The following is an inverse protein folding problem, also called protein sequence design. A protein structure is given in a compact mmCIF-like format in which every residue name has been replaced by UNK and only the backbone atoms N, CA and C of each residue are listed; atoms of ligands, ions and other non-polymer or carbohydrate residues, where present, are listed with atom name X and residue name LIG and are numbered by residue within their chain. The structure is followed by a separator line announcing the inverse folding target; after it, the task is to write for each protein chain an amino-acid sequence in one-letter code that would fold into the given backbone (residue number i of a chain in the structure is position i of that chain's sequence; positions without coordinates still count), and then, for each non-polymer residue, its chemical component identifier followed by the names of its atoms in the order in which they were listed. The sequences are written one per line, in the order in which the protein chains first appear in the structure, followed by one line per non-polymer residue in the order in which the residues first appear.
data_IF_985928637154
#
_entry.id   IF_985928637154
#
_cell.length_a   1.000
_cell.length_b   1.000
_cell.length_c   1.000
_cell.angle_alpha   90.00
_cell.angle_beta   90.00
_cell.angle_gamma   90.00
#
_symmetry.space_group_name_H-M   'P 1'
#
loop_
_entity.id
_entity.type
_entity.pdbx_description
1 polymer ?
#
# COMPACT_ATOMS: atom_id res chain seq x y z
N UNK A 1 -24.92 -0.56 -12.34
CA UNK A 1 -25.29 -1.99 -12.62
C UNK A 1 -23.77 -2.81 -11.80
N UNK A 2 -23.67 -3.59 -10.90
CA UNK A 2 -22.07 -4.22 -10.28
C UNK A 2 -21.17 -4.50 -11.27
N UNK A 3 -20.02 -4.34 -11.78
CA UNK A 3 -19.23 -5.19 -12.85
C UNK A 3 -19.03 -6.66 -12.06
N UNK A 4 -19.56 -7.16 -13.47
CA UNK A 4 -19.52 -8.99 -13.04
C UNK A 4 -18.75 -9.22 -12.81
N UNK A 5 -17.39 -8.97 -12.61
CA UNK A 5 -16.10 -9.49 -12.04
C UNK A 5 -15.97 -9.20 -10.69
N UNK A 6 -15.97 -7.79 -10.43
CA UNK A 6 -16.05 -7.37 -8.71
C UNK A 6 -17.11 -7.98 -8.05
N UNK A 7 -18.15 -8.50 -8.77
CA UNK A 7 -19.75 -8.67 -7.80
C UNK A 7 -19.53 -10.34 -8.28
N UNK A 8 -18.72 -11.08 -8.96
CA UNK A 8 -18.51 -12.26 -8.66
C UNK A 8 -17.89 -12.42 -7.41
N UNK A 9 -16.30 -11.98 -7.11
CA UNK A 9 -15.88 -12.39 -6.29
C UNK A 9 -15.70 -12.17 -4.64
N UNK A 10 -16.61 -10.85 -4.95
CA UNK A 10 -17.46 -10.46 -3.30
C UNK A 10 -18.71 -11.00 -3.04
N UNK A 11 -19.49 -11.56 -3.95
CA UNK A 11 -20.71 -12.03 -4.00
C UNK A 11 -20.43 -13.53 -3.50
N UNK A 12 -22.17 -14.07 -3.50
CA UNK A 12 -22.00 -15.24 -2.95
C UNK A 12 -22.14 -16.31 -3.70
N UNK A 13 -21.69 -16.17 -5.25
CA UNK A 13 -20.85 -17.08 -5.99
C UNK A 13 -18.98 -17.48 -5.72
N UNK A 14 -18.55 -16.26 -5.13
CA UNK A 14 -17.03 -16.52 -5.03
C UNK A 14 -16.98 -16.91 -4.16
N UNK A 15 -17.34 -18.10 -3.23
CA UNK A 15 -17.22 -19.19 -2.41
C UNK A 15 -17.12 -20.37 -3.00
N UNK A 16 -18.18 -20.47 -4.22
CA UNK A 16 -18.45 -21.69 -5.40
C UNK A 16 -16.75 -21.70 -6.33
N UNK A 17 -16.69 -20.34 -6.96
CA UNK A 17 -15.24 -20.29 -7.46
C UNK A 17 -14.19 -20.66 -6.99
N UNK A 18 -13.87 -19.97 -5.56
CA UNK A 18 -12.82 -20.61 -4.76
C UNK A 18 -12.66 -21.65 -4.36
N UNK A 19 -14.26 -22.58 -4.03
CA UNK A 19 -14.22 -24.44 -3.52
C UNK A 19 -13.45 -25.08 -4.81
N UNK A 20 -14.17 -24.62 -6.23
CA UNK A 20 -13.49 -25.11 -7.23
C UNK A 20 -11.92 -25.70 -7.51
N UNK A 21 -11.28 -24.60 -6.89
CA UNK A 21 -10.01 -24.56 -7.51
C UNK A 21 -9.10 -25.13 -5.97
N UNK A 22 -9.85 -25.15 -4.85
CA UNK A 22 -9.09 -25.62 -3.52
C UNK A 22 -9.87 -27.39 -3.54
N UNK A 23 -10.67 -28.04 -3.78
CA UNK A 23 -10.69 -29.23 -4.37
C UNK A 23 -9.80 -29.81 -5.14
N UNK A 24 -9.11 -29.11 -6.23
CA UNK A 24 -7.73 -29.70 -6.73
C UNK A 24 -6.61 -30.41 -6.31
N UNK A 25 -6.84 -29.87 -5.27
CA UNK A 25 -6.29 -30.07 -3.30
C UNK A 25 -6.30 -31.16 -2.90
N UNK A 26 -7.12 -31.74 -3.05
CA UNK A 26 -7.85 -32.70 -2.30
C UNK A 26 -8.26 -32.00 -0.72
N UNK A 27 -8.58 -31.01 -1.02
CA UNK A 27 -9.05 -29.55 -0.04
C UNK A 27 -10.37 -29.55 0.03
N UNK A 28 -11.37 -29.04 1.55
CA UNK A 28 -12.92 -28.54 1.31
C UNK A 28 -12.52 -27.09 1.86
N UNK A 29 -13.52 -26.40 1.05
CA UNK A 29 -13.49 -24.47 1.73
C UNK A 29 -14.77 -24.67 2.85
N UNK A 30 -13.97 -24.51 3.84
CA UNK A 30 -15.17 -24.55 5.03
C UNK A 30 -16.00 -22.82 5.23
N UNK A 31 -14.99 -21.90 5.36
CA UNK A 31 -15.56 -20.21 5.52
C UNK A 31 -14.51 -19.52 4.23
N UNK A 32 -15.02 -18.56 3.97
CA UNK A 32 -14.22 -17.85 3.00
C UNK A 32 -14.70 -16.38 3.39
N UNK A 33 -13.31 -15.40 3.96
CA UNK A 33 -13.44 -14.26 4.14
C UNK A 33 -12.45 -13.03 3.15
N UNK A 34 -13.57 -12.15 2.54
CA UNK A 34 -12.60 -11.02 1.94
C UNK A 34 -11.64 -10.08 2.91
N UNK A 35 -10.16 -9.86 2.87
CA UNK A 35 -9.24 -9.70 3.61
C UNK A 35 -8.74 -8.49 3.29
N UNK A 36 -8.41 -7.98 1.62
CA UNK A 36 -8.40 -6.85 0.97
C UNK A 36 -8.69 -6.93 -0.38
N UNK A 37 -9.20 -5.85 -0.94
CA UNK A 37 -9.95 -6.24 -2.42
C UNK A 37 -9.08 -4.69 -2.74
N UNK A 38 -8.36 -4.58 -4.09
CA UNK A 38 -8.34 -3.86 -5.36
C UNK A 38 -8.54 -3.96 -6.44
N UNK A 39 -9.30 -2.39 -6.40
CA UNK A 39 -9.92 -2.60 -7.94
C UNK A 39 -9.82 -1.43 -9.00
N UNK A 40 -9.22 -1.63 -9.81
CA UNK A 40 -9.11 -0.71 -10.72
C UNK A 40 -10.59 0.23 -11.29
N UNK A 41 -10.48 1.24 -12.59
CA UNK A 41 -11.75 1.43 -13.00
C UNK A 41 -12.15 0.95 -14.34
N UNK A 42 -11.57 -0.43 -14.57
CA UNK A 42 -12.21 -1.25 -15.51
C UNK A 42 -13.21 -2.50 -14.66
N UNK A 43 -13.02 -2.38 -12.89
CA UNK A 43 -13.78 -3.28 -12.43
C UNK A 43 -13.26 -4.59 -12.00
N UNK A 44 -11.85 -4.49 -12.99
CA UNK A 44 -11.26 -5.94 -12.18
C UNK A 44 -10.42 -5.79 -11.53
N UNK A 45 -10.09 -6.66 -10.66
CA UNK A 45 -9.97 -6.77 -9.17
C UNK A 45 -9.28 -7.90 -8.73
N UNK A 46 -8.34 -7.32 -7.50
CA UNK A 46 -8.02 -8.74 -6.94
C UNK A 46 -8.26 -8.56 -5.54
N UNK A 47 -8.51 -9.95 -4.96
CA UNK A 47 -9.18 -10.24 -3.91
C UNK A 47 -7.91 -11.05 -2.92
N UNK A 48 -7.68 -10.33 -1.63
CA UNK A 48 -6.96 -11.69 -1.13
C UNK A 48 -7.88 -12.66 -0.10
N UNK A 49 -8.06 -13.07 0.35
CA UNK A 49 -9.08 -13.93 1.11
C UNK A 49 -8.42 -14.44 2.32
N UNK A 50 -8.76 -14.12 3.36
CA UNK A 50 -8.54 -15.67 4.63
C UNK A 50 -9.65 -16.63 3.98
N UNK A 51 -9.43 -17.84 4.20
CA UNK A 51 -10.21 -19.23 3.80
C UNK A 51 -9.68 -19.75 5.31
N UNK A 52 -11.08 -20.58 5.76
CA UNK A 52 -10.89 -22.06 6.46
C UNK A 52 -11.11 -23.29 5.62
N UNK A 53 -9.78 -24.21 5.28
CA UNK A 53 -9.59 -25.04 4.52
C UNK A 53 -9.26 -26.69 5.56
N UNK A 54 -10.46 -26.83 4.81
CA UNK A 54 -10.14 -28.41 5.93
C UNK A 54 -9.24 -29.54 4.72
N UNK A 55 -8.44 -29.82 5.11
CA UNK A 55 -7.51 -31.22 4.06
C UNK A 55 -8.11 -32.70 4.20
N UNK A 56 -7.15 -33.37 3.31
CA UNK A 56 -8.05 -34.84 3.13
C UNK A 56 -7.66 -35.53 4.63
N UNK A 57 -7.12 -35.27 5.81
CA UNK A 57 -6.15 -35.80 7.06
C UNK A 57 -7.14 -35.16 8.00
N UNK A 58 -8.41 -34.40 7.74
CA UNK A 58 -9.47 -33.81 8.42
C UNK A 58 -8.99 -32.56 8.79
N UNK A 59 -7.49 -32.20 9.11
CA UNK A 59 -7.30 -31.42 9.96
C UNK A 59 -7.53 -29.87 9.25
N UNK A 60 -7.88 -28.27 9.61
CA UNK A 60 -8.86 -27.23 9.31
C UNK A 60 -7.53 -26.23 9.33
N UNK A 61 -7.10 -25.49 8.63
CA UNK A 61 -6.35 -24.83 8.62
C UNK A 61 -6.57 -23.26 8.24
N UNK A 62 -6.12 -21.97 8.32
CA UNK A 62 -6.52 -20.71 8.18
C UNK A 62 -5.22 -20.85 7.13
N UNK A 63 -5.79 -20.26 5.65
CA UNK A 63 -4.93 -20.29 4.36
C UNK A 63 -5.29 -18.81 4.02
N UNK A 64 -4.07 -18.29 3.21
CA UNK A 64 -4.45 -16.78 2.37
C UNK A 64 -4.98 -17.37 0.91
N UNK A 65 -5.57 -16.96 0.24
CA UNK A 65 -6.10 -17.12 -0.89
C UNK A 65 -6.06 -15.62 -2.06
N UNK A 66 -5.56 -15.54 -2.74
CA UNK A 66 -5.47 -14.84 -3.84
C UNK A 66 -6.41 -15.28 -5.04
N UNK A 67 -7.40 -14.17 -5.59
CA UNK A 67 -8.15 -14.39 -6.84
C UNK A 67 -8.21 -12.88 -7.50
N UNK A 68 -7.99 -13.04 -8.70
CA UNK A 68 -7.79 -12.01 -9.10
C UNK A 68 -8.84 -12.09 -10.91
N UNK A 69 -9.14 -10.92 -11.54
CA UNK A 69 -9.74 -10.85 -12.51
C UNK A 69 -8.95 -10.69 -13.90
N UNK A 70 -9.41 -10.97 -15.47
CA UNK A 70 -8.78 -10.33 -16.47
C UNK A 70 -7.90 -10.29 -16.44
N UNK A 71 -7.15 -8.89 -17.00
CA UNK A 71 -6.04 -9.18 -17.59
C UNK A 71 -4.56 -8.96 -16.82
N UNK A 72 -5.38 -8.98 -15.09
CA UNK A 72 -3.97 -9.01 -14.09
C UNK A 72 -4.00 -10.20 -13.69
N UNK A 73 -4.67 -11.73 -14.25
CA UNK A 73 -4.22 -12.91 -14.34
C UNK A 73 -2.51 -13.05 -14.57
N UNK A 74 -1.80 -13.62 -13.47
CA UNK A 74 -0.59 -13.65 -13.73
C UNK A 74 -0.47 -15.08 -14.11
N UNK A 75 0.25 -15.03 -15.47
CA UNK A 75 1.02 -16.59 -15.62
C UNK A 75 1.56 -17.65 -14.87
N UNK A 76 0.78 -18.52 -14.46
CA UNK A 76 0.44 -19.94 -13.77
C UNK A 76 0.01 -20.02 -12.55
N UNK A 77 -1.10 -18.69 -12.70
CA UNK A 77 -1.92 -19.17 -11.87
C UNK A 77 -3.37 -20.49 -12.48
N UNK A 78 -3.66 -20.87 -11.66
CA UNK A 78 -4.74 -22.00 -11.97
C UNK A 78 -6.44 -21.07 -12.18
N UNK A 79 -6.60 -20.90 -13.33
CA UNK A 79 -7.64 -20.19 -14.07
C UNK A 79 -8.93 -20.67 -14.43
N UNK A 80 -10.39 -20.54 -13.47
CA UNK A 80 -11.75 -20.71 -13.66
C UNK A 80 -12.35 -19.79 -14.82
N UNK A 81 -12.41 -20.41 -15.63
CA UNK A 81 -13.51 -19.55 -17.04
C UNK A 81 -15.14 -19.94 -16.91
N UNK A 82 -15.69 -18.70 -16.99
CA UNK A 82 -17.54 -19.15 -17.16
C UNK A 82 -17.93 -18.00 -17.56
N UNK A 83 -19.26 -18.21 -17.83
CA UNK A 83 -19.92 -17.18 -17.75
C UNK A 83 -20.30 -16.60 -16.49
N UNK A 84 -21.15 -15.24 -16.04
CA UNK A 84 -21.53 -14.76 -14.86
C UNK A 84 -22.09 -13.60 -15.33
N UNK A 85 -23.45 -13.41 -15.26
CA UNK A 85 -24.58 -12.35 -15.68
C UNK A 85 -25.07 -12.16 -17.15
N UNK A 86 -24.43 -13.42 -17.60
CA UNK A 86 -24.21 -13.30 -19.00
C UNK A 86 -22.78 -12.46 -19.95
N UNK A 87 -21.89 -12.25 -18.69
CA UNK A 87 -20.80 -12.17 -19.34
C UNK A 87 -19.91 -12.87 -19.21
N UNK A 88 -18.54 -13.27 -20.29
CA UNK A 88 -17.67 -13.89 -19.82
C UNK A 88 -16.47 -13.59 -19.10
N UNK A 89 -16.15 -14.15 -17.77
CA UNK A 89 -15.07 -14.54 -16.89
C UNK A 89 -14.26 -15.50 -16.65
N UNK A 90 -12.58 -14.69 -16.44
CA UNK A 90 -11.94 -15.45 -15.88
C UNK A 90 -11.59 -15.13 -14.74
N UNK A 91 -11.27 -16.46 -13.45
CA UNK A 91 -10.66 -15.39 -12.78
C UNK A 91 -9.30 -16.68 -12.15
N UNK A 92 -8.58 -16.16 -12.11
CA UNK A 92 -6.84 -16.51 -11.55
C UNK A 92 -6.60 -16.82 -10.05
N UNK A 93 -6.48 -18.01 -9.57
CA UNK A 93 -6.81 -18.11 -8.12
C UNK A 93 -5.16 -18.76 -7.92
N UNK A 94 -4.56 -18.79 -6.55
CA UNK A 94 -3.69 -19.28 -5.87
C UNK A 94 -4.08 -19.25 -4.59
N UNK A 95 -3.20 -19.77 -3.59
CA UNK A 95 -2.62 -20.27 -2.17
C UNK A 95 -1.42 -19.61 -1.79
N UNK A 96 -1.21 -18.91 -0.95
CA UNK A 96 -0.29 -18.60 -0.18
C UNK A 96 0.39 -20.03 0.37
N UNK A 97 1.62 -20.30 -0.26
CA UNK A 97 2.82 -19.24 -0.12
C UNK A 97 2.97 -19.04 -2.19
N UNK A 98 2.02 -19.62 -2.53
CA UNK A 98 2.73 -19.86 -4.00
C UNK A 98 1.78 -18.88 -5.05
N UNK A 99 2.12 -17.67 -4.74
CA UNK A 99 1.66 -16.50 -5.76
C UNK A 99 2.36 -17.21 -7.04
N UNK A 100 2.20 -17.02 -8.33
CA UNK A 100 2.54 -17.15 -9.65
C UNK A 100 3.63 -16.05 -9.83
N UNK A 101 3.07 -14.84 -9.51
CA UNK A 101 3.98 -13.68 -9.85
C UNK A 101 5.44 -13.40 -8.63
N UNK A 102 5.26 -14.06 -7.64
CA UNK A 102 6.14 -14.08 -6.11
C UNK A 102 6.66 -15.17 -6.26
N UNK A 103 7.68 -15.68 -7.34
CA UNK A 103 8.11 -16.94 -7.37
C UNK A 103 9.14 -17.27 -5.98
N UNK A 104 9.79 -16.34 -5.55
CA UNK A 104 10.75 -16.24 -3.89
C UNK A 104 9.83 -16.59 -2.86
N UNK A 105 8.41 -16.49 -2.47
CA UNK A 105 7.79 -16.64 -1.65
C UNK A 105 7.83 -17.74 -0.91
N UNK A 106 7.90 -19.09 -1.30
CA UNK A 106 7.97 -20.22 -0.62
C UNK A 106 9.34 -20.55 -0.27
N UNK A 107 10.20 -19.84 -0.39
CA UNK A 107 11.56 -20.03 -0.40
C UNK A 107 11.42 -19.30 1.10
N UNK A 108 10.68 -17.67 0.67
CA UNK A 108 11.43 -16.59 1.83
C UNK A 108 10.35 -17.26 3.36
N UNK A 109 9.18 -17.57 3.06
CA UNK A 109 7.91 -18.13 3.83
C UNK A 109 8.38 -19.44 4.80
N UNK A 110 9.70 -20.25 4.28
CA UNK A 110 10.28 -21.69 4.50
C UNK A 110 11.06 -21.32 5.62
N UNK A 111 10.94 -21.53 6.99
CA UNK A 111 12.09 -21.12 8.04
C UNK A 111 13.55 -21.56 7.84
N UNK A 112 13.60 -23.35 7.29
CA UNK A 112 14.85 -23.55 6.98
C UNK A 112 15.55 -23.20 5.78
N UNK A 113 14.84 -22.92 4.77
CA UNK A 113 15.08 -22.66 3.69
C UNK A 113 15.51 -21.24 3.58
N UNK A 114 14.92 -20.26 3.83
CA UNK A 114 15.11 -19.08 4.37
C UNK A 114 16.45 -18.74 4.95
N UNK A 115 16.67 -19.78 6.25
CA UNK A 115 17.86 -19.98 6.83
C UNK A 115 18.91 -20.20 6.41
N UNK A 116 18.98 -21.10 5.07
CA UNK A 116 19.85 -21.16 3.99
C UNK A 116 20.56 -20.21 3.46
N UNK A 117 19.07 -19.24 2.74
CA UNK A 117 19.48 -18.34 1.75
C UNK A 117 20.64 -17.20 2.99
N UNK A 118 19.93 -17.24 4.32
CA UNK A 118 20.56 -16.51 5.07
C UNK A 118 21.77 -16.59 5.36
N UNK A 119 22.29 -17.92 5.28
CA UNK A 119 23.87 -18.30 5.52
C UNK A 119 23.95 -18.34 4.19
N UNK A 120 23.98 -18.38 3.36
CA UNK A 120 24.71 -18.41 1.94
C UNK A 120 25.26 -16.47 1.67
N UNK A 121 24.30 -15.23 2.05
CA UNK A 121 24.52 -14.21 2.28
C UNK A 121 25.19 -13.46 3.48
N UNK A 122 25.50 -14.54 4.60
CA UNK A 122 26.29 -14.26 5.53
C UNK A 122 25.68 -13.13 6.63
N UNK A 123 24.14 -13.40 6.62
CA UNK A 123 23.16 -13.23 7.75
C UNK A 123 23.57 -13.07 8.64
N UNK A 124 23.20 -14.50 8.94
CA UNK A 124 23.16 -15.44 10.47
C UNK A 124 23.11 -16.88 9.93
N UNK A 125 23.90 -17.25 11.00
CA UNK A 125 24.62 -18.90 10.98
C UNK A 125 23.47 -20.10 11.36
N UNK A 126 22.36 -19.56 12.15
CA UNK A 126 20.85 -20.51 12.51
C UNK A 126 20.85 -21.15 11.12
N UNK A 127 20.09 -22.07 11.89
CA UNK A 127 19.98 -23.36 10.88
C UNK A 127 18.14 -23.63 10.69
N UNK A 128 17.21 -22.43 11.20
CA UNK A 128 16.46 -22.32 10.95
C UNK A 128 15.89 -20.56 11.68
N UNK A 129 15.02 -19.93 10.95
CA UNK A 129 14.44 -18.56 11.15
C UNK A 129 13.21 -18.77 11.84
N UNK A 130 12.66 -17.93 12.92
CA UNK A 130 11.72 -17.05 12.69
C UNK A 130 10.98 -16.61 11.80
N UNK A 131 9.63 -16.75 11.57
CA UNK A 131 9.26 -16.03 10.37
C UNK A 131 7.75 -15.48 10.36
N UNK A 132 7.70 -14.35 10.42
CA UNK A 132 6.22 -13.59 10.71
C UNK A 132 5.62 -12.79 9.94
N UNK A 133 4.29 -13.10 8.77
CA UNK A 133 4.08 -12.04 7.66
C UNK A 133 3.50 -11.07 8.48
N UNK A 134 3.72 -10.01 7.69
CA UNK A 134 3.42 -8.92 7.89
C UNK A 134 2.58 -8.14 7.16
N UNK A 135 2.87 -8.34 5.45
CA UNK A 135 1.94 -7.47 4.72
C UNK A 135 2.06 -8.87 3.49
N UNK A 136 1.00 -8.55 2.88
CA UNK A 136 1.10 -9.53 1.61
C UNK A 136 -0.39 -9.11 0.80
N UNK A 137 0.37 -8.45 -0.29
CA UNK A 137 -0.71 -7.89 -1.39
C UNK A 137 -0.29 -8.93 -2.93
N UNK A 138 -1.37 -9.60 -2.81
CA UNK A 138 -1.51 -10.49 -4.19
C UNK A 138 -0.92 -10.12 -5.36
N UNK A 139 0.29 -10.78 -6.13
CA UNK A 139 0.70 -10.60 -7.43
C UNK A 139 1.55 -8.80 -7.23
N UNK A 140 1.89 -8.32 -5.80
CA UNK A 140 2.48 -7.16 -5.86
C UNK A 140 3.64 -7.45 -5.33
N UNK A 141 3.47 -7.70 -3.89
CA UNK A 141 4.51 -8.15 -2.99
C UNK A 141 4.08 -8.70 -1.69
N UNK A 142 5.05 -9.35 -0.84
CA UNK A 142 4.87 -9.32 0.60
C UNK A 142 6.32 -9.14 1.44
N UNK A 143 5.69 -8.68 2.99
CA UNK A 143 6.80 -8.51 3.77
C UNK A 143 6.50 -9.48 5.04
N UNK A 144 7.95 -9.77 5.05
CA UNK A 144 7.81 -11.09 5.82
C UNK A 144 8.77 -10.55 7.27
N UNK A 145 8.95 -10.02 8.77
CA UNK A 145 9.72 -10.05 9.60
C UNK A 145 10.25 -11.33 10.11
N UNK A 146 11.80 -11.19 10.11
CA UNK A 146 12.37 -12.44 10.50
C UNK A 146 13.06 -12.32 11.38
N UNK A 147 13.52 -13.32 12.25
CA UNK A 147 14.61 -13.16 13.23
C UNK A 147 15.37 -14.49 13.62
N UNK A 148 16.75 -14.29 14.31
CA UNK A 148 17.53 -15.55 14.47
C UNK A 148 17.22 -15.82 16.13
N UNK A 149 16.77 -14.80 16.76
CA UNK A 149 16.55 -14.62 17.98
C UNK A 149 17.82 -13.81 18.71
N UNK A 150 18.86 -12.95 17.43
CA UNK A 150 19.45 -11.90 18.46
C UNK A 150 19.36 -10.77 17.13
N UNK A 151 19.00 -10.84 16.09
CA UNK A 151 19.10 -10.01 15.14
C UNK A 151 17.52 -10.05 14.12
N UNK A 152 17.02 -9.35 13.73
CA UNK A 152 15.84 -8.61 13.41
C UNK A 152 15.87 -7.90 11.95
N UNK A 153 15.50 -8.55 10.87
CA UNK A 153 15.52 -8.50 9.19
C UNK A 153 13.48 -8.53 8.67
N UNK A 154 13.78 -7.49 7.58
CA UNK A 154 12.64 -7.28 7.15
C UNK A 154 12.94 -7.87 5.51
N UNK A 155 11.93 -9.03 4.96
CA UNK A 155 12.03 -9.80 4.06
C UNK A 155 11.05 -9.53 3.19
N UNK A 156 11.23 -8.19 1.85
CA UNK A 156 10.46 -7.63 0.99
C UNK A 156 10.35 -8.46 -0.22
N UNK A 157 9.51 -9.56 -0.58
CA UNK A 157 9.09 -10.61 -2.06
C UNK A 157 8.72 -9.65 -2.96
N UNK A 158 9.38 -9.65 -3.77
CA UNK A 158 8.45 -8.85 -5.18
C UNK A 158 8.76 -9.59 -6.43
N UNK A 159 8.24 -9.36 -7.37
CA UNK A 159 8.29 -9.71 -8.65
C UNK A 159 9.57 -9.71 -8.84
N UNK A 160 10.49 -10.87 -9.72
CA UNK A 160 11.71 -10.84 -10.55
C UNK A 160 12.01 -9.67 -10.86
N UNK A 161 10.90 -8.61 -11.91
CA UNK A 161 11.43 -7.55 -13.09
C UNK A 161 11.41 -6.50 -12.05
N UNK A 162 11.02 -6.98 -10.55
CA UNK A 162 11.38 -5.36 -9.84
C UNK A 162 12.69 -5.23 -8.73
N UNK A 163 13.08 -6.21 -8.58
CA UNK A 163 14.27 -6.52 -7.62
C UNK A 163 15.52 -5.32 -7.95
N UNK A 164 15.89 -5.44 -9.63
CA UNK A 164 16.65 -4.07 -9.82
C UNK A 164 16.73 -2.84 -9.78
N UNK A 165 15.50 -2.50 -10.09
CA UNK A 165 15.23 -1.05 -9.81
C UNK A 165 15.11 -0.82 -8.31
N UNK A 166 14.49 -1.63 -7.44
CA UNK A 166 14.02 -1.50 -5.76
C UNK A 166 15.76 -1.37 -5.31
N UNK A 167 16.71 -2.03 -5.63
CA UNK A 167 18.11 -2.05 -5.03
C UNK A 167 19.00 -1.06 -5.69
N UNK A 168 18.39 -0.74 -6.83
CA UNK A 168 18.90 0.85 -7.56
C UNK A 168 18.31 2.21 -6.84
N UNK A 169 17.72 2.12 -6.38
CA UNK A 169 16.58 3.02 -5.51
C UNK A 169 17.17 3.22 -4.04
N UNK A 170 17.92 2.10 -3.67
CA UNK A 170 18.29 2.03 -2.28
C UNK A 170 19.83 2.54 -2.53
N UNK A 171 20.57 1.96 -3.24
CA UNK A 171 21.47 2.34 -3.67
C UNK A 171 21.93 3.72 -3.80
N UNK A 172 21.36 4.64 -4.95
CA UNK A 172 21.32 6.11 -4.41
C UNK A 172 21.29 6.61 -3.29
N UNK A 173 20.06 6.30 -2.84
CA UNK A 173 19.10 7.20 -1.37
C UNK A 173 20.03 6.90 -0.25
N UNK A 174 20.51 5.58 0.40
CA UNK A 174 20.85 5.01 1.64
C UNK A 174 22.09 5.68 2.18
N UNK A 175 22.93 6.14 1.05
CA UNK A 175 24.32 6.98 1.53
C UNK A 175 23.51 8.97 1.99
N UNK A 176 22.25 9.24 1.71
CA UNK A 176 22.11 10.81 1.55
C UNK A 176 20.68 11.03 2.77
N UNK A 177 19.96 9.86 2.92
CA UNK A 177 19.17 9.78 3.82
C UNK A 177 19.05 8.84 4.54
N UNK A 178 18.27 8.64 5.95
CA UNK A 178 18.14 7.41 6.54
C UNK A 178 17.58 6.46 6.23
N UNK A 179 17.71 5.24 4.92
CA UNK A 179 17.33 4.24 4.15
C UNK A 179 17.70 3.45 4.79
N UNK A 180 16.53 2.46 5.01
CA UNK A 180 17.97 0.92 5.31
C UNK A 180 18.27 0.51 4.02
N UNK A 181 19.63 -0.11 4.11
CA UNK A 181 20.44 -0.18 2.71
C UNK A 181 19.86 -1.74 2.91
N UNK A 182 19.96 -1.87 1.61
CA UNK A 182 20.24 -3.68 1.01
C UNK A 182 20.79 -5.05 1.13
N UNK A 183 20.98 -5.53 2.42
CA UNK A 183 21.84 -6.71 2.84
C UNK A 183 21.68 -7.52 1.96
N UNK A 184 20.95 -8.19 1.39
CA UNK A 184 21.27 -9.40 0.31
C UNK A 184 19.81 -9.15 -0.71
N UNK A 185 19.61 -9.89 -1.87
CA UNK A 185 18.67 -9.61 -2.74
C UNK A 185 19.09 -10.66 -3.31
N UNK A 186 17.49 -11.43 -4.63
CA UNK A 186 17.76 -12.75 -4.95
C UNK A 186 17.03 -11.81 -6.65
N UNK A 187 17.22 -12.74 -7.65
CA UNK A 187 16.92 -12.47 -8.76
C UNK A 187 15.61 -12.96 -9.01
N UNK A 188 15.23 -14.30 -8.28
CA UNK A 188 13.77 -14.58 -7.88
C UNK A 188 12.72 -13.53 -7.05
N UNK A 189 13.44 -12.61 -6.48
CA UNK A 189 12.76 -11.53 -6.32
C UNK A 189 12.51 -11.29 -4.70
N UNK A 190 13.54 -11.87 -3.23
CA UNK A 190 14.14 -11.62 -2.11
C UNK A 190 14.66 -9.95 -2.00
N UNK A 191 14.78 -9.54 -1.24
CA UNK A 191 15.30 -8.46 -0.43
C UNK A 191 15.13 -8.38 0.75
N UNK A 192 16.12 -8.39 1.07
CA UNK A 192 16.08 -8.19 2.63
C UNK A 192 16.72 -7.25 3.13
N UNK A 193 16.39 -6.12 4.09
CA UNK A 193 16.75 -5.04 4.57
C UNK A 193 16.85 -5.41 6.25
N UNK A 194 17.80 -4.63 7.29
CA UNK A 194 17.64 -4.41 8.10
C UNK A 194 16.69 -4.12 9.22
N UNK A 195 16.36 -4.01 10.32
CA UNK A 195 15.39 -3.14 10.98
C UNK A 195 16.17 -1.52 11.28
N UNK A 196 14.67 -0.90 10.86
CA UNK A 196 14.29 0.53 10.86
C UNK A 196 15.03 1.01 12.28
N UNK A 197 15.71 1.98 12.63
CA UNK A 197 15.71 2.54 13.75
C UNK A 197 14.84 3.67 14.64
N UNK A 198 14.84 3.50 15.38
CA UNK A 198 13.33 4.56 16.08
C UNK A 198 12.47 3.78 15.86
N UNK A 199 10.88 4.71 16.33
CA UNK A 199 9.67 4.48 16.67
C UNK A 199 8.90 5.03 14.97
N UNK A 200 8.05 4.11 14.53
CA UNK A 200 7.36 4.51 13.52
C UNK A 200 6.44 5.76 14.26
N UNK A 201 6.62 6.95 12.72
CA UNK A 201 6.17 8.37 13.46
C UNK A 201 4.41 8.06 13.43
N UNK A 202 3.23 6.91 12.76
CA UNK A 202 2.17 6.85 13.02
C UNK A 202 2.06 6.52 14.39
N UNK A 203 2.70 5.68 15.15
CA UNK A 203 2.76 5.53 16.43
C UNK A 203 3.09 5.94 17.41
N UNK A 204 3.81 7.23 17.27
CA UNK A 204 3.99 8.56 18.16
C UNK A 204 2.82 9.33 17.89
N UNK A 205 2.58 9.79 16.84
CA UNK A 205 1.49 10.28 16.57
C UNK A 205 0.16 9.82 17.70
N UNK A 206 -0.21 8.07 17.44
CA UNK A 206 -1.22 7.95 18.18
C UNK A 206 -1.03 7.50 19.41
N UNK A 207 0.21 6.88 20.58
CA UNK A 207 0.86 7.08 21.64
C UNK A 207 0.74 8.62 22.40
N UNK A 208 1.11 9.24 21.61
CA UNK A 208 1.21 10.92 21.74
C UNK A 208 2.12 10.90 23.11
N UNK A 209 2.95 11.91 23.44
CA UNK A 209 3.96 12.33 24.45
C UNK A 209 5.24 12.31 24.19
N UNK A 210 5.27 11.84 22.97
CA UNK A 210 6.89 11.45 22.83
C UNK A 210 7.00 13.09 21.82
N UNK A 211 8.18 13.42 21.74
CA UNK A 211 8.46 14.30 20.63
C UNK A 211 8.63 13.74 18.86
N UNK A 212 7.74 14.55 18.22
CA UNK A 212 7.66 14.74 16.78
C UNK A 212 8.70 15.05 16.34
N UNK A 213 8.98 14.94 14.76
CA UNK A 213 10.18 15.58 14.15
C UNK A 213 9.49 17.03 13.82
N UNK A 214 10.29 17.97 13.59
CA UNK A 214 9.68 19.57 13.10
C UNK A 214 9.20 19.33 11.60
N UNK A 215 8.69 20.10 11.16
CA UNK A 215 8.37 19.90 9.49
C UNK A 215 10.15 20.32 8.80
N UNK A 216 10.54 21.51 9.37
CA UNK A 216 12.08 21.54 9.06
C UNK A 216 13.08 20.06 9.13
N UNK A 217 13.15 19.55 9.86
CA UNK A 217 14.04 18.16 10.10
C UNK A 217 13.28 17.29 8.74
N UNK A 218 11.95 17.20 8.51
CA UNK A 218 11.21 16.79 7.61
C UNK A 218 11.88 16.76 6.22
N UNK A 219 11.86 18.60 6.08
CA UNK A 219 12.45 19.05 5.12
C UNK A 219 13.45 19.12 4.49
N UNK A 220 14.54 18.69 5.74
CA UNK A 220 16.04 18.25 5.57
C UNK A 220 16.41 16.86 4.98
N UNK A 221 15.09 16.12 5.24
CA UNK A 221 15.48 14.80 4.23
C UNK A 221 14.83 14.74 2.95
N UNK A 222 13.88 15.48 2.44
CA UNK A 222 13.35 16.23 1.46
C UNK A 222 14.95 16.31 0.43
N UNK A 223 15.39 17.53 1.11
CA UNK A 223 16.10 18.48 0.28
C UNK A 223 17.65 17.77 0.33
N UNK A 224 18.00 16.46 1.03
CA UNK A 224 18.84 15.86 1.10
C UNK A 224 18.47 14.43 -0.38
N UNK A 225 17.23 14.10 -0.79
CA UNK A 225 17.24 13.18 -2.26
C UNK A 225 18.22 13.32 -2.95
N UNK A 226 18.50 12.19 -3.72
CA UNK A 226 19.82 12.40 -4.44
C UNK A 226 19.10 13.23 -6.04
N UNK A 227 19.95 14.00 -6.73
CA UNK A 227 19.44 14.44 -8.20
C UNK A 227 19.67 13.13 -9.21
N UNK A 228 20.00 12.10 -8.50
CA UNK A 228 20.05 11.06 -9.24
C UNK A 228 18.99 10.11 -9.37
N UNK A 229 18.12 10.18 -8.79
CA UNK A 229 16.63 10.10 -8.70
C UNK A 229 15.86 10.43 -9.77
N UNK A 230 16.67 11.61 -10.54
CA UNK A 230 15.72 12.51 -11.67
C UNK A 230 16.28 11.15 -13.31
N UNK A 231 16.79 10.33 -13.17
CA UNK A 231 17.00 9.49 -14.27
C UNK A 231 16.00 8.64 -14.25
N UNK A 232 15.21 8.19 -12.96
CA UNK A 232 14.25 7.32 -13.17
C UNK A 232 13.44 7.54 -13.60
N UNK A 233 12.09 6.31 -13.62
CA UNK A 233 10.80 6.76 -14.41
C UNK A 233 10.02 7.58 -13.40
N UNK A 234 9.37 8.66 -13.90
CA UNK A 234 8.42 9.24 -12.83
C UNK A 234 6.79 8.86 -12.90
N UNK A 235 6.80 8.51 -11.33
CA UNK A 235 5.43 7.69 -11.48
C UNK A 235 4.28 8.99 -11.77
N UNK A 236 3.25 8.85 -11.95
CA UNK A 236 2.18 9.68 -11.87
C UNK A 236 1.82 10.54 -10.87
N UNK A 237 1.69 11.69 -10.46
CA UNK A 237 1.15 12.42 -9.34
C UNK A 237 -0.29 12.19 -8.51
N UNK A 238 -0.61 12.42 -7.26
CA UNK A 238 -2.04 12.33 -6.85
C UNK A 238 -2.62 13.07 -7.94
N UNK A 239 -2.63 14.05 -8.29
CA UNK A 239 -3.41 15.31 -9.48
C UNK A 239 -3.59 14.09 -10.97
N UNK A 240 -2.68 13.60 -10.88
CA UNK A 240 -3.00 12.91 -12.39
C UNK A 240 -3.98 11.46 -12.35
N UNK A 241 -3.74 11.06 -11.09
CA UNK A 241 -4.25 9.92 -10.89
C UNK A 241 -5.83 10.18 -10.10
N UNK A 242 -6.64 10.54 -10.11
CA UNK A 242 -8.05 11.71 -9.21
C UNK A 242 -9.12 10.44 -10.03
N UNK A 243 -8.85 11.20 -11.48
CA UNK A 243 -9.70 9.98 -12.25
C UNK A 243 -9.61 8.55 -12.05
N UNK A 244 -8.37 8.18 -11.88
CA UNK A 244 -8.02 6.70 -11.95
C UNK A 244 -8.70 6.31 -10.63
N UNK A 245 -8.57 6.76 -9.51
CA UNK A 245 -9.33 6.65 -8.43
C UNK A 245 -10.96 6.60 -7.97
N UNK A 246 -11.40 7.49 -8.55
CA UNK A 246 -12.62 8.41 -8.64
C UNK A 246 -13.22 7.03 -9.65
N UNK A 247 -12.66 6.52 -10.79
CA UNK A 247 -13.07 5.05 -11.34
C UNK A 247 -13.26 4.26 -10.24
N UNK A 248 -12.26 3.87 -10.01
CA UNK A 248 -11.98 2.65 -8.79
C UNK A 248 -13.57 2.42 -7.99
N UNK A 249 -13.40 3.87 -6.90
CA UNK A 249 -14.35 3.87 -6.47
C UNK A 249 -15.74 3.93 -6.64
N UNK A 250 -16.25 4.24 -7.93
CA UNK A 250 -17.69 4.45 -9.05
C UNK A 250 -17.37 2.95 -9.03
N UNK A 251 -16.70 2.09 -9.33
CA UNK A 251 -16.58 0.63 -9.35
C UNK A 251 -16.73 -0.04 -7.94
N UNK A 252 -16.70 0.50 -6.89
CA UNK A 252 -16.41 -0.25 -5.46
C UNK A 252 -18.05 -0.17 -5.20
N UNK A 253 -18.60 1.49 -4.98
CA UNK A 253 -19.61 1.67 -4.52
C UNK A 253 -20.87 1.73 -5.46
N UNK A 254 -20.94 1.06 -6.45
CA UNK A 254 -22.13 1.16 -7.73
C UNK A 254 -23.31 1.56 -6.75
N UNK A 255 -23.56 0.64 -5.27
CA UNK A 255 -24.90 0.43 -4.87
C UNK A 255 -24.92 1.47 -3.31
N UNK A 256 -23.55 2.62 -3.47
CA UNK A 256 -23.96 3.17 -2.46
C UNK A 256 -23.77 4.40 -2.94
N UNK A 257 -25.17 5.09 -3.08
CA UNK A 257 -25.50 6.64 -3.86
C UNK A 257 -24.49 7.65 -2.88
N UNK A 258 -24.97 7.62 -1.74
CA UNK A 258 -23.98 8.49 -1.15
C UNK A 258 -22.49 8.91 -1.02
N UNK A 259 -21.91 7.87 -1.48
CA UNK A 259 -20.75 7.67 -2.21
C UNK A 259 -20.38 8.26 -3.25
N UNK A 260 -21.03 7.70 -4.10
CA UNK A 260 -20.95 8.35 -5.57
C UNK A 260 -21.16 9.90 -5.56
N UNK A 261 -22.15 10.23 -4.82
CA UNK A 261 -22.43 11.77 -5.03
C UNK A 261 -21.68 12.41 -4.08
N UNK A 262 -20.77 12.37 -3.24
CA UNK A 262 -20.05 12.79 -2.29
C UNK A 262 -18.63 12.99 -3.55
N UNK A 263 -18.27 11.87 -4.11
CA UNK A 263 -17.15 11.81 -5.11
C UNK A 263 -17.50 12.39 -6.33
N UNK A 264 -18.73 12.69 -6.77
CA UNK A 264 -18.72 13.65 -7.71
C UNK A 264 -18.87 15.11 -7.56
N UNK A 265 -19.00 15.62 -6.05
CA UNK A 265 -18.96 16.93 -6.08
C UNK A 265 -17.42 17.14 -5.72
N UNK A 266 -16.69 16.63 -5.34
CA UNK A 266 -15.13 16.50 -5.27
C UNK A 266 -14.40 16.55 -6.13
N UNK A 267 -14.67 15.35 -7.31
CA UNK A 267 -14.15 15.58 -8.53
C UNK A 267 -14.74 16.89 -9.47
N UNK A 268 -15.98 17.11 -9.41
CA UNK A 268 -15.72 18.44 -9.95
C UNK A 268 -15.11 20.03 -9.59
N UNK A 269 -15.30 20.01 -8.29
CA UNK A 269 -14.39 20.75 -7.29
C UNK A 269 -12.63 21.02 -7.67
N UNK A 270 -12.49 19.73 -7.87
CA UNK A 270 -11.02 19.43 -7.88
C UNK A 270 -10.85 19.99 -9.75
N UNK A 271 -11.33 19.57 -10.52
CA UNK A 271 -11.09 20.02 -11.81
C UNK A 271 -11.62 21.37 -12.33
N UNK A 272 -12.32 22.19 -11.37
CA UNK A 272 -12.32 23.74 -11.35
C UNK A 272 -11.36 24.58 -11.12
N UNK A 273 -10.10 24.24 -10.42
CA UNK A 273 -8.81 24.30 -9.75
C UNK A 273 -8.08 24.12 -10.82
N UNK A 274 -7.86 25.21 -11.60
CA UNK A 274 -6.33 24.81 -12.07
C UNK A 274 -4.68 24.54 -11.84
N UNK A 275 -4.84 23.71 -12.36
CA UNK A 275 -3.07 22.90 -11.87
C UNK A 275 -1.92 23.44 -12.07
N UNK A 276 -1.45 24.19 -10.85
CA UNK A 276 0.22 24.49 -11.67
C UNK A 276 1.54 23.53 -11.64
N UNK A 277 1.88 23.38 -12.57
CA UNK A 277 2.54 22.65 -12.68
C UNK A 277 3.91 23.04 -11.59
N UNK A 278 5.25 21.83 -11.37
CA UNK A 278 6.66 22.65 -10.88
C UNK A 278 7.30 22.38 -11.35
N UNK A 279 8.97 22.68 -11.30
CA UNK A 279 9.68 22.13 -11.78
C UNK A 279 9.96 21.03 -10.87
N UNK A 280 10.33 19.78 -12.23
CA UNK A 280 10.37 18.70 -11.09
C UNK A 280 11.76 18.28 -10.58
N UNK A 281 12.07 17.65 -9.29
CA UNK A 281 12.92 17.29 -8.52
C UNK A 281 12.51 16.22 -7.92
N UNK A 282 13.64 15.90 -7.25
CA UNK A 282 13.58 14.05 -6.69
C UNK A 282 12.78 14.41 -5.49
N UNK A 283 12.00 13.00 -5.19
CA UNK A 283 10.99 12.90 -4.43
C UNK A 283 11.08 11.47 -4.42
N UNK A 284 10.55 11.56 -3.05
CA UNK A 284 10.03 9.72 -1.92
C UNK A 284 9.06 9.59 -3.16
N UNK A 285 8.03 10.21 -3.20
CA UNK A 285 6.76 9.82 -3.83
C UNK A 285 5.50 9.09 -2.91
N UNK A 286 5.95 8.83 -1.88
CA UNK A 286 4.92 8.45 -0.79
C UNK A 286 5.28 8.98 0.73
N UNK A 287 5.46 10.44 0.61
CA UNK A 287 5.86 10.35 1.74
C UNK A 287 4.94 11.15 2.52
N UNK A 288 4.91 10.55 3.67
CA UNK A 288 3.71 10.06 4.43
C UNK A 288 4.25 9.35 6.50
N UNK A 289 3.89 10.18 7.32
CA UNK A 289 3.76 9.70 8.60
C UNK A 289 4.34 7.91 9.00
N UNK A 290 3.60 7.14 8.08
CA UNK A 290 3.52 5.36 7.93
C UNK A 290 4.96 5.22 7.62
N UNK A 291 5.78 6.12 6.60
CA UNK A 291 7.04 6.14 6.08
C UNK A 291 8.13 6.25 7.15
N UNK A 292 7.55 6.99 8.22
CA UNK A 292 9.06 7.68 8.70
C UNK A 292 8.76 7.28 9.91
N UNK A 293 10.47 7.08 10.49
CA UNK A 293 10.61 6.67 11.61
C UNK A 293 11.25 7.82 12.94
N UNK A 294 11.06 8.09 13.76
CA UNK A 294 12.07 8.73 14.60
C UNK A 294 12.27 8.37 16.17
N UNK A 295 13.28 9.20 16.71
CA UNK A 295 13.33 9.36 18.01
C UNK A 295 14.14 10.52 18.46
N UNK A 296 13.12 11.20 19.54
CA UNK A 296 13.63 12.37 19.98
C UNK A 296 13.57 13.52 19.15
N UNK A 297 12.44 13.13 18.23
CA UNK A 297 12.29 14.69 18.00
C UNK A 297 13.07 14.44 16.00
N UNK A 298 13.77 13.58 16.04
CA UNK A 298 14.78 13.47 14.96
C UNK A 298 14.56 12.32 14.12
N UNK A 299 14.40 12.05 12.39
CA UNK A 299 14.00 11.17 11.71
C UNK A 299 15.47 10.21 11.71
N UNK A 300 15.03 9.14 12.15
CA UNK A 300 15.72 7.53 12.35
C UNK A 300 15.92 6.90 11.17
N UNK A 301 14.83 6.70 10.54
CA UNK A 301 14.42 5.95 9.08
C UNK A 301 13.35 6.44 8.65
N UNK A 302 13.54 6.36 7.05
CA UNK A 302 12.51 6.54 5.73
C UNK A 302 12.39 5.42 5.21
N UNK A 303 10.86 4.75 4.87
CA UNK A 303 11.05 3.71 4.30
C UNK A 303 9.94 3.49 3.04
N UNK A 304 10.07 2.53 1.98
CA UNK A 304 9.57 2.65 0.93
C UNK A 304 9.47 3.75 0.02
N UNK A 305 10.98 3.20 -0.28
CA UNK A 305 11.58 4.31 -1.35
C UNK A 305 11.01 3.47 -2.88
N UNK A 306 10.13 2.73 -2.85
CA UNK A 306 10.11 2.11 -4.46
C UNK A 306 9.34 3.42 -5.31
N UNK A 307 8.84 4.28 -4.83
CA UNK A 307 8.08 5.68 -5.75
C UNK A 307 9.18 6.30 -6.05
N UNK A 308 10.38 6.45 -5.08
CA UNK A 308 11.43 7.41 -5.37
C UNK A 308 11.95 7.48 -6.65
N UNK A 309 11.62 9.46 -6.85
CA UNK A 309 11.87 9.36 -8.43
C UNK A 309 12.03 10.82 -8.84
N UNK A 310 11.49 11.18 -9.85
CA UNK A 310 11.21 12.57 -10.53
C UNK A 310 9.76 12.80 -10.20
N UNK A 311 9.61 14.03 -9.47
CA UNK A 311 8.03 14.30 -9.50
C UNK A 311 8.49 15.94 -8.55
N UNK A 312 7.00 16.12 -8.22
CA UNK A 312 7.06 17.63 -7.82
C UNK A 312 6.91 18.03 -6.23
N UNK A 313 7.75 19.00 -5.89
CA UNK A 313 8.07 18.83 -4.25
C UNK A 313 6.59 18.64 -3.19
N UNK A 314 5.88 19.88 -3.99
CA UNK A 314 4.26 20.16 -3.37
C UNK A 314 3.30 18.54 -3.21
N UNK A 315 3.79 17.88 -4.00
CA UNK A 315 2.99 16.60 -4.08
C UNK A 315 3.38 15.54 -2.19
N UNK A 316 5.13 15.81 -2.21
CA UNK A 316 5.25 15.04 -1.10
C UNK A 316 4.13 15.80 0.78
N UNK A 317 4.46 17.21 0.22
CA UNK A 317 4.03 17.98 1.33
C UNK A 317 2.31 17.44 1.31
N UNK A 318 1.73 17.38 0.10
CA UNK A 318 -0.19 17.08 -0.14
C UNK A 318 -0.18 15.93 0.68
N UNK A 319 0.66 14.73 0.29
CA UNK A 319 0.82 13.15 0.92
C UNK A 319 0.75 13.68 2.34
N UNK A 320 1.80 13.82 2.50
CA UNK A 320 1.92 14.08 4.27
C UNK A 320 0.56 14.84 5.06
N UNK A 321 0.36 16.09 4.45
CA UNK A 321 -1.10 16.30 4.92
C UNK A 321 -1.86 15.76 4.82
N UNK A 322 -2.30 14.56 3.25
CA UNK A 322 -3.72 14.47 3.74
C UNK A 322 -3.49 12.45 4.50
N UNK A 323 -2.55 12.23 4.94
CA UNK A 323 -2.29 11.56 5.70
C UNK A 323 -2.88 11.47 7.34
N UNK A 324 -2.21 12.38 7.39
CA UNK A 324 -2.60 13.23 9.00
C UNK A 324 -3.88 13.42 8.82
N UNK A 325 -4.47 14.09 7.92
CA UNK A 325 -6.04 14.18 7.66
C UNK A 325 -7.03 13.15 8.04
N UNK A 326 -6.53 12.36 7.16
CA UNK A 326 -7.22 10.99 7.56
C UNK A 326 -6.76 10.54 9.19
N UNK A 327 -5.32 10.05 9.75
CA UNK A 327 -5.44 9.51 11.13
C UNK A 327 -6.56 10.61 12.40
N UNK A 328 -6.20 11.95 11.32
CA UNK A 328 -6.77 13.05 12.47
C UNK A 328 -8.25 12.35 12.55
N UNK A 329 -8.89 11.84 12.12
CA UNK A 329 -10.41 11.17 11.74
C UNK A 329 -10.82 10.11 13.03
N UNK A 330 -9.56 9.44 13.55
CA UNK A 330 -9.67 8.90 14.60
C UNK A 330 -9.50 9.41 16.15
N UNK A 331 -10.49 9.22 16.80
CA UNK A 331 -10.84 9.97 18.14
C UNK A 331 -9.26 9.76 18.78
N UNK A 332 -8.67 9.06 18.85
CA UNK A 332 -7.61 8.92 19.89
C UNK A 332 -6.33 9.51 19.31
N UNK A 333 -5.75 9.93 17.89
CA UNK A 333 -5.40 10.62 17.44
C UNK A 333 -5.32 12.01 16.92
N UNK A 334 -6.74 12.24 17.02
CA UNK A 334 -7.07 13.80 16.35
C UNK A 334 -6.17 14.66 17.18
N UNK A 335 -6.12 14.99 18.33
CA UNK A 335 -5.46 16.12 18.82
C UNK A 335 -4.17 16.42 18.72
N UNK A 336 -3.35 15.44 18.77
CA UNK A 336 -1.80 15.09 18.04
C UNK A 336 -1.77 15.18 16.32
N UNK A 337 -2.47 14.41 15.86
CA UNK A 337 -2.56 14.81 14.13
C UNK A 337 -2.64 15.81 13.59
N UNK A 338 -4.00 16.79 14.42
CA UNK A 338 -4.09 18.02 13.70
C UNK A 338 -3.21 19.15 13.91
N UNK A 339 -2.76 18.83 15.46
CA UNK A 339 -1.83 19.96 15.76
C UNK A 339 -0.17 19.90 15.16
N UNK A 340 0.09 18.28 14.84
CA UNK A 340 1.35 18.43 13.62
C UNK A 340 0.50 18.33 12.00
N UNK A 341 -0.08 17.92 11.69
CA UNK A 341 -0.90 18.75 10.42
C UNK A 341 -0.83 20.31 10.84
N UNK A 342 -1.28 21.02 10.97
CA UNK A 342 -1.20 22.67 11.08
C UNK A 342 0.22 22.98 11.30
N UNK A 343 0.93 22.44 12.02
CA UNK A 343 2.73 22.84 12.41
C UNK A 343 3.59 22.30 10.39
N UNK A 344 2.54 21.30 10.13
CA UNK A 344 3.07 20.80 8.88
C UNK A 344 2.94 21.97 7.88
N UNK A 345 1.64 22.31 7.74
CA UNK A 345 0.99 23.16 6.48
C UNK A 345 1.52 24.78 6.93
N UNK A 346 1.57 25.00 8.59
CA UNK A 346 2.06 26.48 8.03
C UNK A 346 3.54 26.23 7.88
N UNK A 347 4.36 25.30 7.46
CA UNK A 347 5.79 25.16 6.90
C UNK A 347 5.70 25.42 5.63
N UNK A 348 4.85 24.40 4.62
CA UNK A 348 4.74 24.30 3.24
C UNK A 348 4.45 25.70 2.78
N UNK A 349 3.07 25.92 3.27
CA UNK A 349 2.54 27.14 2.81
C UNK A 349 3.41 28.71 3.03
N UNK A 350 4.67 28.81 3.50
CA UNK A 350 5.76 29.49 2.94
C UNK A 350 6.41 29.07 1.65
N UNK A 351 6.44 27.97 1.17
CA UNK A 351 7.19 27.25 0.08
C UNK A 351 6.04 27.23 -1.22
N UNK A 352 5.08 26.89 -0.90
CA UNK A 352 3.80 26.31 -1.85
C UNK A 352 2.88 27.07 -1.92
N UNK A 353 2.26 27.92 -2.70
CA UNK A 353 0.83 28.66 -2.95
C UNK A 353 -0.21 27.81 -2.16
N UNK A 354 -0.80 28.30 -1.23
CA UNK A 354 -1.80 27.41 0.00
C UNK A 354 -2.52 27.15 -0.88
N UNK A 355 -3.50 27.56 -2.37
CA UNK A 355 -4.72 26.92 -3.66
C UNK A 355 -3.87 25.94 -4.05
N UNK A 356 -3.13 25.77 -4.56
CA UNK A 356 -2.06 24.24 -4.99
C UNK A 356 -1.83 23.53 -4.41
N UNK A 357 -1.30 23.53 -2.79
CA UNK A 357 -1.47 22.59 -1.84
C UNK A 357 -2.37 22.18 -1.66
N UNK A 358 -3.33 22.48 -1.07
CA UNK A 358 -4.72 22.46 -0.73
C UNK A 358 -5.46 21.42 -1.98
N UNK A 359 -5.22 22.04 -2.98
CA UNK A 359 -5.34 20.76 -4.13
C UNK A 359 -5.01 19.77 -4.18
N UNK A 360 -3.85 19.58 -4.00
CA UNK A 360 -3.17 18.31 -4.20
C UNK A 360 -3.57 17.57 -2.93
N UNK A 361 -3.70 17.89 -1.39
CA UNK A 361 -3.92 17.19 -0.49
C UNK A 361 -5.36 16.83 -1.00
N UNK A 362 -6.38 17.48 -1.18
CA UNK A 362 -7.48 17.13 -1.68
C UNK A 362 -7.51 15.56 -2.48
N UNK A 363 -6.65 15.72 -3.78
CA UNK A 363 -6.29 15.01 -4.75
C UNK A 363 -5.95 13.39 -3.52
N UNK A 364 -4.86 13.66 -3.00
CA UNK A 364 -4.28 12.40 -2.62
C UNK A 364 -5.44 12.16 -1.11
N UNK A 365 -6.24 12.41 -0.74
CA UNK A 365 -7.57 12.32 0.07
C UNK A 365 -8.47 11.09 -0.91
N UNK A 366 -8.35 11.55 -2.00
CA UNK A 366 -9.39 10.79 -3.08
C UNK A 366 -8.70 9.44 -3.28
N UNK A 367 -7.45 9.27 -3.33
CA UNK A 367 -6.48 8.08 -3.55
C UNK A 367 -7.01 7.55 -2.16
N UNK A 368 -6.81 8.00 -1.05
CA UNK A 368 -7.15 7.53 0.80
C UNK A 368 -8.54 6.86 0.88
N UNK A 369 -9.20 7.54 0.27
CA UNK A 369 -10.92 7.27 0.22
C UNK A 369 -10.84 5.96 -0.12
N UNK A 370 -10.28 5.55 -0.90
CA UNK A 370 -10.20 4.23 -1.85
C UNK A 370 -9.75 2.72 -0.33
N UNK A 371 -9.42 3.17 0.58
CA UNK A 371 -8.86 2.85 1.42
C UNK A 371 -9.63 1.98 2.55
N UNK A 372 -10.94 2.60 2.63
CA UNK A 372 -12.02 2.10 3.54
C UNK A 372 -12.51 0.23 2.76
N UNK A 373 -13.02 0.53 1.70
CA UNK A 373 -13.31 -0.43 0.78
C UNK A 373 -12.68 -1.60 0.66
N UNK A 374 -11.15 -0.75 0.64
CA UNK A 374 -10.08 -1.79 0.39
C UNK A 374 -9.81 -2.57 1.58
N UNK A 375 -9.54 -2.13 2.40
CA UNK A 375 -9.58 -2.86 3.69
C UNK A 375 -10.69 -3.60 4.26
N UNK A 376 -11.76 -3.75 3.59
CA UNK A 376 -13.09 -4.39 3.82
C UNK A 376 -13.50 -3.84 5.00
N UNK A 377 -13.50 -2.46 5.31
CA UNK A 377 -14.16 -1.94 6.64
C UNK A 377 -15.55 -2.38 6.72
N UNK A 378 -16.18 -2.74 8.16
CA UNK A 378 -17.32 -2.45 7.70
C UNK A 378 -18.54 -1.89 7.82
N UNK A 379 -18.07 -0.28 7.87
CA UNK A 379 -18.55 1.06 7.65
C UNK A 379 -17.77 1.66 5.84
N UNK A 380 -17.13 0.87 4.87
CA UNK A 380 -16.30 1.19 4.49
C UNK A 380 -17.21 2.45 3.53
N UNK A 381 -18.49 2.92 3.53
CA UNK A 381 -18.88 3.90 2.63
C UNK A 381 -19.46 4.86 3.60
N UNK A 382 -19.35 5.18 4.86
CA UNK A 382 -19.48 6.25 5.71
C UNK A 382 -17.71 6.44 5.83
N UNK A 383 -16.44 5.92 6.30
CA UNK A 383 -15.55 6.17 6.18
C UNK A 383 -14.88 6.93 5.06
N UNK A 384 -15.40 6.26 3.67
CA UNK A 384 -14.94 6.94 2.30
C UNK A 384 -15.93 8.34 2.16
N UNK A 385 -16.71 8.71 2.61
CA UNK A 385 -17.28 9.80 2.49
C UNK A 385 -16.72 10.81 3.72
N UNK A 386 -16.26 10.27 5.22
CA UNK A 386 -15.63 11.37 5.99
C UNK A 386 -14.16 11.33 5.39
N UNK A 387 -13.23 10.38 4.58
CA UNK A 387 -12.53 10.90 3.84
C UNK A 387 -12.65 12.17 2.49
N UNK A 388 -13.49 12.22 1.89
CA UNK A 388 -14.23 12.54 0.76
C UNK A 388 -14.70 14.11 0.88
N UNK A 389 -15.16 14.40 2.56
CA UNK A 389 -15.40 15.15 3.00
C UNK A 389 -14.49 16.36 3.93
N UNK A 390 -13.56 15.65 4.49
CA UNK A 390 -12.28 16.50 4.54
C UNK A 390 -11.43 16.26 3.59
N UNK A 391 -11.50 16.44 1.92
CA UNK A 391 -10.79 16.23 0.89
C UNK A 391 -11.72 17.93 0.49
N UNK A 392 -13.27 18.26 0.48
CA UNK A 392 -13.65 19.45 0.19
C UNK A 392 -13.57 20.17 0.73
N UNK A 393 -13.34 20.35 2.31
CA UNK A 393 -12.84 20.74 3.58
C UNK A 393 -11.11 21.45 2.83
N UNK A 394 -10.09 20.60 2.66
CA UNK A 394 -9.34 21.40 1.95
C UNK A 394 -9.69 22.38 0.69
N UNK A 395 -10.28 21.60 -0.45
CA UNK A 395 -10.55 22.62 -1.55
C UNK A 395 -11.14 23.52 -1.17
N UNK A 396 -12.38 23.85 -0.13
CA UNK A 396 -13.23 25.27 0.28
C UNK A 396 -12.69 26.01 1.28
N UNK A 397 -10.90 25.57 1.48
CA UNK A 397 -10.35 26.31 2.74
C UNK A 397 -10.78 26.51 4.06
N UNK A 398 -11.46 26.03 4.09
CA UNK A 398 -12.26 25.54 5.22
C UNK A 398 -11.31 24.58 6.60
N UNK A 399 -10.29 24.21 6.76
CA UNK A 399 -9.31 23.64 7.43
C UNK A 399 -8.80 24.20 8.62
#
# INVERSE_FOLDING_TARGET
MAIPALDLLLGPEGPNVLAAAIAEYDCQLEDLRAAEVNVDPSGAAIVAYVAGVRRADGTVTTEFLGATTGKRIPPGAAVVAGEYRGEHVEVGIWAWPRDPALPALPTASAPALLAELFREFGLSESSSLDIRPLRYLPSRHAVLEVHDGRFRWFVKVVRPSAVADLCHRHDLTFRHIPVPPVLASTADGVIVLPEARGTALDSLITDGGAALPAPEALESVLDALPDELMSLEREPSHLELVEYHAGALRCAATDEPAVLARLTDVVEALLEVEAEREELVPVHGDFHEGQLFAENGVVTAVLDIDSAGPGERSDEWATLLAHLSAVALDDTSTEVATRYADAALAHAERRVAARQLRQRTAAALVGLATGPFRLQHPHWPRHTVDLLDVAMRWLSGTT
#
